data_IF_203647557235
#
_entry.id   IF_203647557235
#
_cell.length_a   1.000
_cell.length_b   1.000
_cell.length_c   1.000
_cell.angle_alpha   90.00
_cell.angle_beta   90.00
_cell.angle_gamma   90.00
#
_symmetry.space_group_name_H-M   'P 1'
#
loop_
_entity.id
_entity.type
_entity.pdbx_description
1 polymer ?
#
# COMPACT_ATOMS: atom_id res chain seq x y z
N UNK A 1 -17.33 -16.36 6.47
CA UNK A 1 -16.18 -15.79 5.37
C UNK A 1 -15.46 -14.74 6.44
N UNK A 2 -14.25 -15.17 6.36
CA UNK A 2 -14.01 -14.00 7.20
C UNK A 2 -13.72 -12.51 6.52
N UNK A 3 -13.01 -11.46 7.02
CA UNK A 3 -12.91 -10.07 6.60
C UNK A 3 -11.08 -10.26 5.70
N UNK A 4 -11.20 -9.71 5.02
CA UNK A 4 -10.21 -9.77 3.78
C UNK A 4 -9.57 -8.22 4.29
N UNK A 5 -8.17 -8.15 4.39
CA UNK A 5 -7.58 -6.44 3.94
C UNK A 5 -6.36 -6.55 3.00
N UNK A 6 -6.21 -5.45 2.09
CA UNK A 6 -5.20 -5.72 0.94
C UNK A 6 -4.79 -4.64 1.68
N UNK A 7 -3.29 -5.26 1.69
CA UNK A 7 -2.13 -3.72 1.80
C UNK A 7 -1.01 -3.74 0.63
N UNK A 8 -0.52 -2.58 0.63
CA UNK A 8 0.46 -2.62 -0.99
C UNK A 8 0.88 -1.27 -0.47
N UNK A 9 2.24 -0.91 -1.61
CA UNK A 9 3.17 0.28 -1.61
C UNK A 9 2.85 0.90 -2.80
N UNK A 10 2.67 2.09 -2.94
CA UNK A 10 2.87 2.78 -4.55
C UNK A 10 3.83 3.81 -4.58
N UNK A 11 4.28 3.48 -5.71
CA UNK A 11 5.79 3.84 -5.90
C UNK A 11 5.22 5.03 -7.01
N UNK A 12 6.28 5.84 -8.03
CA UNK A 12 5.67 6.71 -9.13
C UNK A 12 5.36 5.46 -10.05
N UNK A 13 6.05 4.60 -10.34
CA UNK A 13 5.84 3.45 -11.29
C UNK A 13 5.29 2.28 -11.30
N UNK A 14 5.21 2.05 -10.02
CA UNK A 14 4.41 0.35 -9.60
C UNK A 14 3.40 0.80 -8.63
N UNK A 15 2.61 -0.58 -8.69
CA UNK A 15 2.38 -1.00 -7.16
C UNK A 15 3.15 -1.75 -6.63
N UNK A 16 3.48 -2.39 -5.86
CA UNK A 16 4.82 -2.77 -5.11
C UNK A 16 4.28 -3.35 -3.78
N UNK A 17 5.07 -4.70 -3.35
CA UNK A 17 4.61 -5.51 -2.10
C UNK A 17 3.33 -5.15 -1.18
N UNK A 18 2.70 -6.42 -2.64
CA UNK A 18 0.93 -6.33 -2.35
C UNK A 18 1.00 -7.72 -1.71
N UNK A 19 -0.21 -7.58 -0.62
CA UNK A 19 0.04 -8.69 0.44
C UNK A 19 -1.95 -8.69 1.04
N UNK A 20 -2.00 -9.73 1.17
CA UNK A 20 -3.70 -9.56 1.69
C UNK A 20 -4.00 -10.75 2.76
N UNK A 21 -4.33 -10.10 4.15
CA UNK A 21 -4.26 -10.17 4.85
C UNK A 21 -5.82 -10.99 5.83
N UNK A 22 -6.34 -12.57 5.99
CA UNK A 22 -7.14 -12.44 6.70
C UNK A 22 -7.83 -11.99 8.15
N UNK A 23 -8.86 -11.26 7.81
CA UNK A 23 -8.89 -10.59 9.39
C UNK A 23 -8.82 -8.96 9.07
N UNK A 24 -8.53 -8.46 10.14
CA UNK A 24 -8.81 -6.98 9.84
C UNK A 24 -6.98 -6.55 10.23
N UNK A 25 -6.98 -5.19 10.02
CA UNK A 25 -5.47 -4.65 9.86
C UNK A 25 -5.41 -4.15 11.56
N UNK A 26 -4.46 -5.03 12.08
CA UNK A 26 -4.48 -4.33 13.31
C UNK A 26 -2.73 -3.69 13.64
N UNK A 27 -2.00 -3.82 14.75
CA UNK A 27 -0.96 -3.01 14.72
C UNK A 27 0.14 -3.95 14.58
N UNK A 28 0.14 -5.08 14.91
CA UNK A 28 0.89 -6.35 14.75
C UNK A 28 0.89 -6.83 13.68
N UNK A 29 0.19 -6.81 12.63
CA UNK A 29 -0.09 -7.33 11.03
C UNK A 29 0.66 -6.07 10.70
N UNK A 30 0.46 -4.64 10.68
CA UNK A 30 1.22 -3.99 9.86
C UNK A 30 2.18 -4.17 10.27
N UNK A 31 2.82 -4.18 11.40
CA UNK A 31 4.38 -4.24 11.67
C UNK A 31 5.49 -5.40 11.11
N UNK A 32 4.61 -6.66 10.92
CA UNK A 32 4.93 -7.49 10.23
C UNK A 32 5.36 -7.03 8.71
N UNK A 33 3.98 -6.16 8.04
CA UNK A 33 3.98 -6.46 6.77
C UNK A 33 5.15 -5.67 6.35
N UNK A 34 5.04 -4.61 7.30
CA UNK A 34 6.65 -3.35 6.78
C UNK A 34 7.98 -4.18 6.91
N UNK A 35 7.76 -4.55 8.10
CA UNK A 35 9.07 -5.50 8.52
C UNK A 35 9.38 -6.69 7.36
N UNK A 36 8.80 -7.44 7.30
CA UNK A 36 8.60 -8.59 6.20
C UNK A 36 8.48 -8.57 4.78
N UNK A 37 7.52 -7.23 4.50
CA UNK A 37 6.76 -7.60 2.82
C UNK A 37 7.54 -6.19 2.23
N UNK A 38 7.29 -5.05 2.75
CA UNK A 38 7.34 -3.77 2.17
C UNK A 38 8.52 -3.01 2.80
N UNK A 39 9.70 -3.08 3.88
CA UNK A 39 10.47 -2.96 4.08
C UNK A 39 12.24 -3.36 3.18
N UNK A 40 11.56 -4.49 2.78
CA UNK A 40 13.09 -5.18 2.40
C UNK A 40 13.18 -4.42 0.36
N UNK A 41 12.01 -4.09 -0.04
CA UNK A 41 11.89 -4.08 -1.36
C UNK A 41 11.72 -2.45 -1.15
N UNK A 42 12.34 -1.51 -0.07
CA UNK A 42 12.71 -0.63 -0.08
C UNK A 42 14.36 0.23 -0.64
N UNK A 43 14.43 0.97 -1.56
CA UNK A 43 16.28 2.02 -0.86
C UNK A 43 15.90 2.68 -0.12
N UNK A 44 17.29 2.63 0.29
CA UNK A 44 18.09 3.24 1.48
C UNK A 44 17.30 5.11 1.22
N UNK A 45 16.47 6.29 2.45
CA UNK A 45 16.13 7.49 1.65
C UNK A 45 14.94 7.41 0.94
N UNK A 46 13.70 6.02 1.26
CA UNK A 46 12.64 6.46 1.01
C UNK A 46 12.18 6.55 2.47
N UNK A 47 10.40 7.70 1.62
CA UNK A 47 10.17 8.51 2.95
C UNK A 47 8.52 7.60 2.36
N UNK A 48 7.79 6.64 3.31
CA UNK A 48 7.11 6.16 3.30
C UNK A 48 5.56 7.53 3.45
N UNK A 49 4.59 7.64 2.65
CA UNK A 49 3.56 8.57 3.16
C UNK A 49 1.97 7.36 3.45
N UNK A 50 1.48 7.73 4.53
CA UNK A 50 0.66 7.26 5.16
C UNK A 50 -0.10 7.38 5.84
N UNK A 51 -1.40 7.15 5.54
CA UNK A 51 -2.55 8.01 6.52
C UNK A 51 -2.79 8.26 8.51
N UNK A 52 -3.03 9.28 8.64
CA UNK A 52 -2.52 9.34 10.08
C UNK A 52 -3.62 8.26 11.37
N UNK A 53 -3.37 7.07 10.90
CA UNK A 53 -4.41 6.03 11.81
C UNK A 53 -3.78 5.51 12.68
N UNK A 54 -4.08 5.17 13.88
CA UNK A 54 -3.43 4.79 15.40
C UNK A 54 -2.42 3.67 14.95
N UNK A 55 -3.24 3.12 14.09
CA UNK A 55 -2.50 1.51 13.82
C UNK A 55 -1.19 1.85 13.13
N UNK A 56 -1.17 2.68 12.09
CA UNK A 56 -0.17 3.33 11.08
C UNK A 56 0.89 3.92 12.16
N UNK A 57 0.57 4.41 13.14
CA UNK A 57 1.63 4.95 14.26
C UNK A 57 2.49 3.99 14.92
N UNK A 58 2.83 3.24 14.60
CA UNK A 58 3.45 1.72 15.00
C UNK A 58 4.75 1.69 15.44
N UNK A 59 5.35 2.17 16.90
CA UNK A 59 7.13 1.95 16.65
C UNK A 59 7.43 0.93 16.34
N UNK A 60 7.27 0.07 16.29
CA UNK A 60 7.78 -1.13 15.74
C UNK A 60 7.92 -1.18 13.98
N UNK A 61 6.72 -0.65 13.62
CA UNK A 61 7.13 -0.58 12.48
C UNK A 61 7.94 0.32 11.58
N UNK A 62 7.85 1.85 12.71
CA UNK A 62 8.30 2.96 12.25
C UNK A 62 10.24 2.05 12.36
N UNK A 63 10.47 1.48 13.60
CA UNK A 63 12.01 0.86 13.46
C UNK A 63 12.50 0.08 12.72
N UNK A 64 11.44 -0.92 12.04
CA UNK A 64 11.82 -1.59 10.98
C UNK A 64 12.32 -0.75 9.62
N UNK A 65 11.47 0.24 9.44
CA UNK A 65 11.66 0.93 8.24
C UNK A 65 13.37 1.65 8.45
N UNK A 66 13.58 2.52 9.21
CA UNK A 66 14.86 3.09 9.85
C UNK A 66 15.49 1.98 9.82
N UNK A 67 15.77 0.81 10.09
CA UNK A 67 16.68 -0.21 9.68
C UNK A 67 16.98 -0.45 8.55
N UNK A 68 16.55 0.01 7.62
CA UNK A 68 16.05 -0.10 6.37
C UNK A 68 16.90 1.66 5.37
N UNK A 69 17.31 2.51 6.27
CA UNK A 69 17.08 3.90 6.05
C UNK A 69 16.16 4.47 5.44
N UNK A 70 15.08 3.85 6.10
CA UNK A 70 14.12 4.89 5.53
C UNK A 70 12.83 5.20 6.65
N UNK A 71 11.73 6.18 6.73
CA UNK A 71 10.86 6.63 7.61
C UNK A 71 9.54 6.67 7.62
N UNK A 72 8.75 6.95 7.96
CA UNK A 72 7.34 7.27 7.70
C UNK A 72 7.16 8.90 7.52
N UNK A 73 6.39 9.52 6.51
CA UNK A 73 5.50 10.74 6.70
C UNK A 73 4.40 10.33 6.90
N UNK A 74 3.65 10.97 8.23
CA UNK A 74 1.91 10.87 8.57
C UNK A 74 1.23 11.83 7.94
N UNK A 75 0.05 11.60 7.06
CA UNK A 75 -0.58 12.48 6.46
C UNK A 75 -1.39 13.45 7.66
N UNK A 76 -1.95 14.20 7.56
CA UNK A 76 -2.80 15.24 8.61
C UNK A 76 -4.22 14.34 8.52
N UNK A 77 -4.74 14.89 9.70
CA UNK A 77 -6.57 13.90 9.66
C UNK A 77 -7.25 14.34 8.67
N UNK A 78 -8.14 13.06 8.42
CA UNK A 78 -8.76 13.70 7.48
C UNK A 78 -8.67 14.16 5.64
N UNK A 79 -7.46 13.72 5.19
CA UNK A 79 -6.94 13.97 4.13
C UNK A 79 -6.60 13.02 3.36
N UNK A 80 -7.46 11.99 3.05
CA UNK A 80 -7.29 10.76 2.04
C UNK A 80 -7.19 11.10 0.52
N UNK A 81 -7.14 12.47 0.17
CA UNK A 81 -7.37 13.06 -1.17
C UNK A 81 -5.75 13.48 -1.16
N UNK A 82 -4.62 13.88 -0.13
CA UNK A 82 -3.26 13.68 -0.27
C UNK A 82 -2.99 12.21 -0.54
N UNK A 83 -3.15 11.06 -0.55
CA UNK A 83 -2.86 9.81 -0.50
C UNK A 83 -2.68 9.35 -1.92
N UNK A 84 -2.01 9.09 -2.39
CA UNK A 84 -2.03 8.56 -4.24
C UNK A 84 -2.60 7.06 -4.03
N UNK A 85 -2.21 6.62 -3.31
CA UNK A 85 -2.78 5.31 -3.34
C UNK A 85 -4.33 4.90 -2.70
N UNK A 86 -4.57 5.60 -2.47
CA UNK A 86 -6.62 5.49 -2.25
C UNK A 86 -6.62 5.49 -3.91
N UNK A 87 -6.57 6.07 -5.00
CA UNK A 87 -6.91 6.08 -6.25
C UNK A 87 -6.13 4.81 -6.56
N UNK A 88 -5.21 4.13 -6.03
CA UNK A 88 -4.74 2.82 -6.80
C UNK A 88 -5.61 1.83 -6.39
N UNK A 89 -5.79 1.68 -4.99
CA UNK A 89 -6.64 0.77 -4.21
C UNK A 89 -8.42 1.01 -5.11
N UNK A 90 -9.22 2.39 -5.30
CA UNK A 90 -9.93 1.84 -6.46
C UNK A 90 -9.98 1.01 -7.60
N UNK A 91 -8.71 0.76 -7.98
CA UNK A 91 -8.49 0.74 -9.53
C UNK A 91 -8.19 -1.06 -9.01
N UNK A 92 -7.39 -1.15 -8.33
CA UNK A 92 -7.37 -2.39 -7.43
C UNK A 92 -8.53 -3.33 -7.43
N UNK A 93 -9.34 -2.55 -6.27
CA UNK A 93 -10.84 -3.67 -6.45
C UNK A 93 -11.58 -3.94 -7.35
N UNK A 94 -11.75 -2.24 -8.34
CA UNK A 94 -12.55 -3.16 -9.65
C UNK A 94 -12.16 -4.22 -10.42
N UNK A 95 -10.41 -4.07 -10.05
CA UNK A 95 -10.32 -5.36 -11.63
C UNK A 95 -10.23 -6.37 -10.95
N UNK A 96 -10.16 -7.04 -9.74
CA UNK A 96 -10.71 -8.02 -9.08
C UNK A 96 -11.77 -8.68 -8.65
N UNK A 97 -12.99 -7.47 -9.17
CA UNK A 97 -14.10 -7.58 -9.53
C UNK A 97 -14.53 -8.31 -10.95
N UNK A 98 -14.00 -7.62 -11.05
CA UNK A 98 -13.58 -7.89 -12.92
C UNK A 98 -13.16 -9.51 -12.94
N UNK A 99 -12.13 -9.77 -12.71
CA UNK A 99 -11.47 -11.76 -12.45
C UNK A 99 -12.29 -12.50 -11.51
N UNK A 100 -13.46 -11.65 -11.28
CA UNK A 100 -14.55 -12.66 -10.32
C UNK A 100 -13.60 -13.33 -8.93
N UNK A 101 -12.68 -12.47 -8.34
CA UNK A 101 -12.02 -13.09 -7.29
C UNK A 101 -13.16 -13.00 -6.03
N UNK A 102 -13.22 -13.69 -5.79
CA UNK A 102 -14.13 -13.78 -4.20
C UNK A 102 -13.41 -14.38 -3.24
N UNK A 103 -12.91 -15.56 -3.04
CA UNK A 103 -12.24 -16.54 -1.94
C UNK A 103 -10.50 -16.13 -1.88
N UNK A 104 -10.35 -16.15 -0.63
CA UNK A 104 -8.82 -15.86 -0.60
C UNK A 104 -7.99 -16.31 -1.16
N UNK A 105 -8.08 -17.46 -1.32
CA UNK A 105 -7.39 -17.87 -2.64
C UNK A 105 -7.39 -17.66 -3.95
N UNK A 106 -8.62 -17.31 -4.52
CA UNK A 106 -8.50 -16.74 -6.14
C UNK A 106 -8.06 -15.34 -5.94
N UNK A 107 -7.88 -14.35 -4.62
CA UNK A 107 -7.15 -12.98 -4.84
C UNK A 107 -6.07 -13.20 -4.31
N UNK A 108 -5.70 -14.24 -3.82
CA UNK A 108 -3.72 -13.88 -3.44
C UNK A 108 -3.55 -14.48 -5.14
N UNK A 109 -4.18 -15.29 -5.70
CA UNK A 109 -3.29 -15.68 -6.82
C UNK A 109 -3.95 -14.88 -8.05
N UNK A 110 -4.98 -14.09 -8.38
CA UNK A 110 -5.20 -12.56 -8.89
C UNK A 110 -4.40 -11.33 -8.91
N UNK A 111 -3.21 -10.85 -7.86
CA UNK A 111 -3.23 -10.30 -7.30
C UNK A 111 -1.78 -9.81 -7.61
N UNK A 112 -1.00 -10.34 -8.20
CA UNK A 112 0.07 -10.26 -8.89
C UNK A 112 -0.47 -10.44 -10.37
N UNK A 113 -1.16 -10.62 -10.76
CA UNK A 113 -1.49 -10.48 -12.30
C UNK A 113 -2.46 -8.50 -12.08
N UNK A 114 -3.17 -8.28 -11.46
CA UNK A 114 -3.87 -7.27 -11.03
C UNK A 114 -2.49 -5.72 -10.95
N UNK A 115 -1.38 -6.62 -10.41
CA UNK A 115 -0.72 -5.38 -9.90
C UNK A 115 0.11 -5.11 -11.02
N UNK A 116 0.46 -5.99 -12.27
CA UNK A 116 0.99 -5.82 -13.19
C UNK A 116 0.35 -5.01 -14.66
N UNK A 117 -1.14 -4.91 -14.16
CA UNK A 117 -1.72 -3.80 -14.87
C UNK A 117 -1.48 -2.51 -14.68
N UNK A 118 -0.76 -2.10 -13.56
CA UNK A 118 -0.56 -0.28 -12.81
C UNK A 118 0.74 -0.80 -14.05
N UNK A 119 0.32 0.56 -14.74
CA UNK A 119 1.62 1.24 -15.63
C UNK A 119 2.32 2.68 -15.14
N UNK A 120 3.64 2.69 -14.84
CA UNK A 120 4.47 3.57 -14.93
C UNK A 120 3.45 5.05 -15.14
N UNK A 121 2.81 5.51 -15.88
CA UNK A 121 2.33 6.49 -16.45
C UNK A 121 1.08 6.73 -15.14
N UNK A 122 -0.07 5.92 -15.24
CA UNK A 122 -0.30 5.52 -14.33
C UNK A 122 -0.47 6.06 -12.92
N UNK A 123 0.59 5.37 -11.94
CA UNK A 123 1.41 5.81 -10.91
C UNK A 123 1.83 6.96 -10.61
N UNK A 124 2.37 7.16 -11.23
CA UNK A 124 2.96 8.84 -11.60
C UNK A 124 1.39 9.88 -11.56
N UNK A 125 0.33 9.44 -12.56
CA UNK A 125 -0.44 10.55 -12.07
C UNK A 125 -1.56 10.46 -10.82
N UNK A 126 -1.36 9.05 -10.49
CA UNK A 126 -1.84 9.36 -8.79
C UNK A 126 -1.12 10.10 -7.95
N UNK A 127 0.21 10.41 -8.38
CA UNK A 127 0.73 11.53 -7.03
C UNK A 127 0.58 12.53 -7.83
N UNK A 128 0.47 12.57 -9.19
CA UNK A 128 0.06 14.45 -9.76
C UNK A 128 -1.10 14.64 -9.00
N UNK A 129 -2.08 14.03 -9.54
CA UNK A 129 -3.49 13.79 -8.99
C UNK A 129 -3.09 14.52 -7.49
N UNK A 130 -2.82 14.04 -6.10
CA UNK A 130 -2.54 13.90 -4.66
C UNK A 130 -1.78 15.31 -4.62
N UNK A 131 -1.35 15.91 -5.30
CA UNK A 131 -0.23 17.30 -5.29
C UNK A 131 1.20 16.75 -5.14
N UNK A 132 1.69 15.43 -5.25
CA UNK A 132 3.32 15.46 -5.09
C UNK A 132 3.54 15.60 -6.05
N UNK A 133 3.41 16.28 -7.47
CA UNK A 133 4.17 16.42 -8.71
C UNK A 133 3.47 17.58 -9.31
N UNK A 134 4.42 18.16 -9.86
CA UNK A 134 4.21 19.49 -10.62
C UNK A 134 4.51 19.65 -12.11
N UNK A 135 3.21 19.35 -12.57
CA UNK A 135 3.22 18.91 -14.23
C UNK A 135 4.41 18.36 -14.63
#
# INVERSE_FOLDING_TARGET
MGTQTFIAGLNHQSLIAPWIIKGAMDGEAFAAYIREVLAPELEPGTVVICDNLATHKNVEAAAALREHGCWFLYLPPYSPDLNPIEMAFAKLKADLRRLGARTFDQMFEALAEVCDLFTPHECWKYFHEAGYASK
#
